data_IF_542869533555
#
_entry.id   IF_542869533555
#
_cell.length_a   1.000
_cell.length_b   1.000
_cell.length_c   1.000
_cell.angle_alpha   90.00
_cell.angle_beta   90.00
_cell.angle_gamma   90.00
#
_symmetry.space_group_name_H-M   'P 1'
#
loop_
_entity.id
_entity.type
_entity.pdbx_description
1 polymer ?
#
# COMPACT_ATOMS: atom_id res chain seq x y z
N UNK A 1 20.34 26.90 18.03
CA UNK A 1 19.25 26.36 17.11
C UNK A 1 18.34 27.47 16.10
N UNK A 2 18.63 28.55 16.15
CA UNK A 2 18.06 29.75 14.88
C UNK A 2 18.76 29.00 13.65
N UNK A 3 19.85 29.10 13.70
CA UNK A 3 20.94 29.47 12.28
C UNK A 3 20.84 28.53 11.53
N UNK A 4 21.08 26.56 12.32
CA UNK A 4 20.69 25.50 11.83
C UNK A 4 19.86 25.48 10.58
N UNK A 5 18.41 26.57 11.19
CA UNK A 5 17.41 26.01 10.27
C UNK A 5 17.54 26.82 9.26
N UNK A 6 17.84 28.38 9.32
CA UNK A 6 18.55 29.35 8.23
C UNK A 6 19.42 28.78 7.61
N UNK A 7 20.23 28.15 7.87
CA UNK A 7 20.82 26.84 6.88
C UNK A 7 20.56 26.19 6.11
N UNK A 8 19.90 25.03 6.99
CA UNK A 8 18.90 24.12 6.19
C UNK A 8 17.89 25.28 5.06
N UNK A 9 16.99 26.05 5.43
CA UNK A 9 15.94 26.63 4.02
C UNK A 9 16.97 27.40 3.25
N UNK A 10 18.77 28.08 3.52
CA UNK A 10 19.00 28.83 2.19
C UNK A 10 19.60 27.09 1.60
N UNK A 11 19.98 26.50 2.21
CA UNK A 11 19.97 25.09 1.18
C UNK A 11 18.77 24.30 0.84
N UNK A 12 17.75 24.25 0.79
CA UNK A 12 16.36 24.28 0.41
C UNK A 12 16.40 25.09 -0.78
N UNK A 13 16.18 26.70 -0.91
CA UNK A 13 16.20 27.50 -2.06
C UNK A 13 17.07 27.20 -3.21
N UNK A 14 18.01 27.00 -2.59
CA UNK A 14 19.43 26.79 -3.69
C UNK A 14 18.94 25.75 -4.64
N UNK A 15 18.33 24.88 -4.39
CA UNK A 15 18.56 23.30 -4.74
C UNK A 15 16.98 23.25 -6.04
N UNK A 16 16.29 24.48 -5.39
CA UNK A 16 15.13 24.76 -6.65
C UNK A 16 15.39 25.66 -7.42
N UNK A 17 16.27 26.46 -7.74
CA UNK A 17 16.28 27.42 -8.80
C UNK A 17 17.58 26.54 -10.10
N UNK A 18 18.35 25.60 -9.77
CA UNK A 18 18.86 24.34 -10.65
C UNK A 18 18.09 23.54 -11.56
N UNK A 19 16.92 23.82 -11.33
CA UNK A 19 15.92 23.03 -12.39
C UNK A 19 15.43 23.83 -13.27
N UNK A 20 16.05 23.37 -14.52
CA UNK A 20 16.15 24.36 -15.72
C UNK A 20 14.00 24.27 -15.95
N UNK A 21 13.13 25.75 -15.58
CA UNK A 21 12.22 26.09 -15.75
C UNK A 21 12.14 26.28 -17.43
N UNK A 22 11.42 25.23 -17.86
CA UNK A 22 11.19 24.77 -19.37
C UNK A 22 9.73 25.62 -19.17
N UNK A 23 9.71 26.74 -19.73
CA UNK A 23 8.32 27.77 -20.20
C UNK A 23 7.68 27.46 -20.42
N UNK A 24 6.35 26.71 -19.22
CA UNK A 24 5.53 26.46 -19.59
C UNK A 24 4.65 27.42 -20.30
N UNK A 25 3.83 27.28 -21.33
CA UNK A 25 3.14 28.03 -22.27
C UNK A 25 1.82 28.23 -21.59
N UNK A 26 1.84 28.79 -21.04
CA UNK A 26 0.84 29.42 -20.02
C UNK A 26 -0.61 29.80 -21.43
N UNK A 27 -1.54 29.16 -21.42
CA UNK A 27 -2.51 29.05 -22.66
C UNK A 27 -3.26 30.03 -21.49
N UNK A 28 -3.28 31.66 -21.69
CA UNK A 28 -4.19 32.29 -21.10
C UNK A 28 -5.75 32.62 -21.93
N UNK A 29 -6.03 30.95 -22.08
CA UNK A 29 -7.55 31.57 -22.00
C UNK A 29 -7.99 31.61 -20.90
N UNK A 30 -7.52 32.58 -20.39
CA UNK A 30 -8.81 32.76 -18.80
C UNK A 30 -9.85 33.58 -18.98
N UNK A 31 -10.82 32.83 -19.23
CA UNK A 31 -12.05 33.34 -19.25
C UNK A 31 -12.67 34.30 -17.79
N UNK A 32 -12.88 35.62 -17.91
CA UNK A 32 -12.95 35.88 -16.17
C UNK A 32 -14.59 35.57 -16.36
N UNK A 33 -14.67 34.60 -14.96
CA UNK A 33 -15.40 34.22 -14.29
C UNK A 33 -16.33 35.21 -13.29
N UNK A 34 -16.89 36.08 -13.98
CA UNK A 34 -17.59 37.00 -13.17
C UNK A 34 -18.37 36.74 -12.20
N UNK A 35 -17.56 37.09 -11.27
CA UNK A 35 -18.05 37.28 -9.25
C UNK A 35 -19.31 36.19 -8.56
N UNK A 36 -20.50 35.08 -9.58
CA UNK A 36 -20.78 34.35 -8.74
C UNK A 36 -20.64 32.99 -9.77
N UNK A 37 -20.64 32.69 -11.11
CA UNK A 37 -19.89 31.14 -11.04
C UNK A 37 -18.88 30.70 -11.15
N UNK A 38 -17.27 31.78 -10.64
CA UNK A 38 -16.59 31.65 -10.51
C UNK A 38 -16.29 31.31 -8.85
N UNK A 39 -17.22 31.78 -7.85
CA UNK A 39 -17.69 31.55 -6.68
C UNK A 39 -17.79 30.11 -6.52
N UNK A 40 -19.05 29.38 -7.80
CA UNK A 40 -19.25 28.29 -7.41
C UNK A 40 -18.11 27.01 -7.60
N UNK A 41 -17.66 27.32 -8.70
CA UNK A 41 -16.54 26.55 -9.23
C UNK A 41 -15.19 26.64 -8.00
N UNK A 42 -15.09 27.65 -7.47
CA UNK A 42 -14.47 27.23 -6.31
C UNK A 42 -14.78 26.84 -5.01
N UNK A 43 -15.59 26.71 -4.98
CA UNK A 43 -16.61 26.04 -3.36
C UNK A 43 -16.54 24.35 -3.87
N UNK A 44 -16.96 24.10 -5.47
CA UNK A 44 -16.63 23.46 -5.60
C UNK A 44 -15.48 22.41 -5.81
N UNK A 45 -14.63 23.30 -6.42
CA UNK A 45 -13.00 22.63 -5.84
C UNK A 45 -12.46 22.16 -4.98
N UNK A 46 -12.73 23.44 -3.53
CA UNK A 46 -12.40 23.40 -2.34
C UNK A 46 -12.90 22.03 -1.25
N UNK A 47 -14.70 21.66 -2.10
CA UNK A 47 -15.07 20.89 -1.12
C UNK A 47 -14.22 19.54 -2.40
N UNK A 48 -13.93 19.47 -3.42
CA UNK A 48 -13.48 18.10 -3.67
C UNK A 48 -11.94 17.63 -2.87
N UNK A 49 -11.27 19.08 -3.00
CA UNK A 49 -9.65 19.30 -2.19
C UNK A 49 -9.97 18.64 -1.26
N UNK A 50 -11.30 19.27 -0.05
CA UNK A 50 -11.40 18.56 1.49
C UNK A 50 -11.60 17.04 1.51
N UNK A 51 -12.64 16.52 0.40
CA UNK A 51 -13.05 15.26 0.57
C UNK A 51 -11.24 14.77 0.07
N UNK A 52 -11.17 14.94 -1.00
CA UNK A 52 -9.16 14.24 -1.09
C UNK A 52 -8.16 13.96 -0.50
N UNK A 53 -8.15 15.32 0.94
CA UNK A 53 -7.60 15.54 2.18
C UNK A 53 -8.32 14.42 2.95
N UNK A 54 -9.71 14.60 3.35
CA UNK A 54 -9.94 13.77 4.06
C UNK A 54 -10.08 12.11 4.16
N UNK A 55 -9.97 11.84 2.62
CA UNK A 55 -9.78 9.87 2.27
C UNK A 55 -8.20 10.05 2.59
N UNK A 56 -7.47 10.58 2.48
CA UNK A 56 -5.94 10.36 2.46
C UNK A 56 -5.65 9.96 4.12
N UNK A 57 -6.23 11.42 4.65
CA UNK A 57 -6.04 11.18 6.19
C UNK A 57 -6.45 10.01 6.91
N UNK A 58 -8.12 9.42 6.47
CA UNK A 58 -8.69 8.39 6.90
C UNK A 58 -7.21 6.58 6.38
N UNK A 59 -7.11 7.37 5.30
CA UNK A 59 -6.21 6.00 4.45
C UNK A 59 -4.61 6.23 5.55
N UNK A 60 -4.63 7.28 6.06
CA UNK A 60 -3.63 7.30 6.93
C UNK A 60 -3.22 6.64 8.60
N UNK A 61 -4.71 7.30 8.79
CA UNK A 61 -4.91 6.14 9.94
C UNK A 61 -5.07 4.95 10.22
N UNK A 62 -5.97 4.38 9.11
CA UNK A 62 -6.20 3.02 9.20
C UNK A 62 -5.00 2.48 8.90
N UNK A 63 -3.76 2.82 8.71
CA UNK A 63 -2.70 2.43 8.36
C UNK A 63 -1.75 2.54 9.54
N UNK A 64 -1.81 3.46 10.23
CA UNK A 64 -0.83 3.64 11.52
C UNK A 64 -1.72 2.57 12.53
N UNK A 65 -2.95 2.28 12.46
CA UNK A 65 -3.90 1.74 13.05
C UNK A 65 -3.86 0.01 13.10
N UNK A 66 -3.44 -0.09 11.61
CA UNK A 66 -3.10 -1.73 11.66
C UNK A 66 -1.65 -2.05 11.44
N UNK A 67 -0.56 -0.83 11.24
CA UNK A 67 0.87 -1.56 12.22
C UNK A 67 0.41 -1.07 13.87
N UNK A 68 0.20 -0.52 14.47
CA UNK A 68 0.31 -0.22 15.98
C UNK A 68 -0.56 -1.71 16.63
N UNK A 69 -1.64 -2.30 15.72
CA UNK A 69 -2.40 -3.55 16.47
C UNK A 69 -1.31 -4.89 16.01
N UNK A 70 -0.04 -4.83 14.78
CA UNK A 70 0.31 -5.44 15.25
C UNK A 70 1.76 -5.43 15.87
N UNK A 71 2.42 -4.25 15.84
CA UNK A 71 3.31 -4.19 17.14
C UNK A 71 2.76 -4.74 18.65
N UNK A 72 1.58 -4.55 18.42
CA UNK A 72 0.60 -4.93 20.00
C UNK A 72 0.74 -6.29 19.96
N UNK A 73 0.48 -6.95 19.12
CA UNK A 73 0.30 -8.66 18.77
C UNK A 73 1.88 -9.02 18.83
N UNK A 74 2.91 -8.17 18.31
CA UNK A 74 4.16 -8.37 18.72
C UNK A 74 4.84 -8.41 19.90
N UNK A 75 4.81 -7.25 20.55
CA UNK A 75 5.08 -7.37 22.11
C UNK A 75 3.94 -8.51 23.06
N UNK A 76 2.71 -9.08 22.97
CA UNK A 76 1.93 -9.42 23.60
C UNK A 76 2.49 -10.88 22.94
N UNK A 77 3.63 -11.32 21.98
CA UNK A 77 3.58 -12.62 21.12
C UNK A 77 4.10 -13.42 22.31
N UNK A 78 3.49 -14.70 22.62
CA UNK A 78 4.14 -15.96 23.53
C UNK A 78 4.82 -16.88 22.25
N UNK A 79 5.84 -17.27 22.66
CA UNK A 79 6.68 -18.02 22.29
C UNK A 79 6.10 -19.63 22.02
N UNK A 80 5.12 -19.75 22.48
CA UNK A 80 3.92 -20.95 22.41
C UNK A 80 3.57 -20.80 21.45
N UNK A 81 3.18 -19.61 20.99
CA UNK A 81 2.13 -19.37 19.36
C UNK A 81 2.83 -20.58 18.22
N UNK A 82 1.63 -21.40 17.71
CA UNK A 82 2.15 -22.10 16.57
C UNK A 82 1.64 -21.58 15.70
N UNK A 83 2.76 -21.52 14.19
CA UNK A 83 2.66 -20.93 13.31
C UNK A 83 1.71 -22.28 12.40
N UNK A 84 0.87 -22.06 11.63
CA UNK A 84 0.16 -23.09 10.75
C UNK A 84 0.15 -22.84 9.63
N UNK A 85 -0.04 -23.45 8.99
CA UNK A 85 -0.50 -23.67 7.23
C UNK A 85 0.97 -23.59 6.29
N UNK A 86 0.98 -23.98 5.25
CA UNK A 86 2.18 -23.88 4.30
C UNK A 86 2.74 -22.30 4.53
N UNK A 87 3.83 -22.43 4.63
CA UNK A 87 5.13 -21.13 4.41
C UNK A 87 4.90 -20.46 3.18
N UNK A 88 4.88 -20.61 2.10
CA UNK A 88 5.30 -20.27 1.06
C UNK A 88 3.34 -19.45 0.43
N UNK A 89 2.49 -20.09 1.32
CA UNK A 89 1.06 -19.50 1.05
C UNK A 89 0.54 -18.49 1.82
N UNK A 90 1.65 -17.81 2.94
CA UNK A 90 1.52 -16.93 4.16
C UNK A 90 1.57 -15.39 3.82
N UNK A 91 0.56 -14.89 4.25
CA UNK A 91 1.29 -13.20 3.48
C UNK A 91 2.44 -12.73 4.26
N UNK A 92 2.19 -11.67 3.76
CA UNK A 92 4.53 -11.21 4.25
C UNK A 92 3.83 -10.81 5.47
N UNK A 93 2.87 -10.54 5.81
CA UNK A 93 3.05 -9.84 7.25
C UNK A 93 3.16 -10.87 8.34
N UNK A 94 2.71 -12.04 7.89
CA UNK A 94 2.69 -13.12 8.95
C UNK A 94 4.68 -13.81 8.67
N UNK A 95 4.92 -13.54 7.61
CA UNK A 95 6.30 -13.88 7.15
C UNK A 95 7.11 -12.72 7.92
N UNK A 96 7.32 -11.72 8.24
CA UNK A 96 7.86 -10.69 8.79
C UNK A 96 7.61 -11.35 10.14
N UNK A 97 6.20 -11.75 11.01
CA UNK A 97 6.19 -12.33 12.34
C UNK A 97 6.93 -13.27 12.79
N UNK A 98 7.07 -14.24 11.77
CA UNK A 98 7.93 -15.74 11.54
C UNK A 98 9.56 -15.18 11.60
N UNK A 99 9.28 -14.22 10.75
CA UNK A 99 11.00 -13.43 10.85
C UNK A 99 11.89 -13.68 12.17
N UNK A 100 10.94 -11.98 12.39
CA UNK A 100 10.86 -12.16 14.13
C UNK A 100 10.91 -13.06 14.86
N UNK A 101 10.13 -13.62 15.03
CA UNK A 101 10.44 -14.95 15.89
C UNK A 101 11.51 -15.54 16.23
N UNK A 102 12.01 -15.65 14.99
CA UNK A 102 12.99 -16.51 14.33
C UNK A 102 14.64 -15.72 14.62
N UNK A 103 14.31 -14.48 14.84
CA UNK A 103 15.09 -13.22 15.07
C UNK A 103 16.14 -12.73 13.76
N UNK A 104 15.21 -12.80 12.94
CA UNK A 104 15.94 -12.73 11.35
C UNK A 104 15.64 -11.11 11.08
N UNK A 105 16.04 -10.81 9.98
CA UNK A 105 16.00 -9.56 9.39
C UNK A 105 14.33 -9.51 8.62
N UNK A 106 13.62 -8.48 8.75
CA UNK A 106 12.08 -8.31 8.32
C UNK A 106 11.82 -8.11 6.93
N UNK A 107 12.96 -6.89 6.40
CA UNK A 107 12.85 -6.15 5.48
C UNK A 107 12.65 -7.29 3.86
N UNK A 108 12.76 -6.23 3.30
CA UNK A 108 12.51 -6.67 1.51
C UNK A 108 10.85 -7.36 1.00
N UNK A 109 10.98 -8.18 0.03
CA UNK A 109 9.93 -8.39 -0.86
C UNK A 109 9.39 -10.03 0.04
N UNK A 110 7.97 -10.29 -0.23
CA UNK A 110 8.01 -11.70 -0.01
C UNK A 110 8.91 -12.96 -0.12
N UNK A 111 9.27 -12.56 -1.97
CA UNK A 111 10.46 -13.72 -1.55
C UNK A 111 11.24 -13.62 -1.17
N UNK A 112 12.26 -12.83 -0.23
CA UNK A 112 13.43 -12.57 0.23
C UNK A 112 13.03 -13.02 1.69
N UNK A 113 11.60 -12.73 2.15
CA UNK A 113 11.39 -13.09 3.14
C UNK A 113 11.28 -14.74 3.47
N UNK A 114 10.60 -15.38 2.22
CA UNK A 114 10.32 -16.84 2.06
C UNK A 114 12.19 -17.05 2.19
N UNK A 115 12.76 -16.76 1.43
CA UNK A 115 14.25 -17.35 0.99
C UNK A 115 14.84 -17.30 2.15
N UNK A 116 14.89 -16.15 2.63
CA UNK A 116 15.90 -16.04 4.17
C UNK A 116 14.96 -17.02 4.98
N UNK A 117 14.00 -17.34 5.35
CA UNK A 117 13.38 -18.12 6.57
C UNK A 117 13.48 -19.64 6.09
N UNK A 118 13.60 -19.59 4.56
CA UNK A 118 14.24 -21.29 4.30
C UNK A 118 15.37 -21.42 4.42
N UNK A 119 16.58 -20.70 4.40
CA UNK A 119 17.78 -20.56 4.35
C UNK A 119 18.06 -21.03 6.08
N UNK A 120 17.18 -20.12 6.70
CA UNK A 120 17.79 -20.48 8.09
C UNK A 120 17.13 -21.68 8.48
N UNK A 121 15.77 -22.56 8.11
CA UNK A 121 15.24 -23.87 8.92
C UNK A 121 16.44 -25.15 7.79
N UNK A 122 17.20 -24.42 7.30
CA UNK A 122 17.72 -25.79 6.38
C UNK A 122 19.07 -25.67 6.42
N UNK A 123 19.89 -24.75 7.46
CA UNK A 123 20.49 -24.47 8.20
C UNK A 123 20.54 -25.42 9.56
N UNK A 124 19.14 -25.18 10.10
CA UNK A 124 18.86 -25.26 11.74
C UNK A 124 17.74 -26.61 11.37
N UNK A 125 18.08 -27.58 11.27
CA UNK A 125 17.03 -28.83 11.17
C UNK A 125 15.90 -28.71 12.46
N UNK A 126 16.95 -29.00 13.62
CA UNK A 126 16.21 -28.95 14.80
C UNK A 126 14.84 -27.69 14.56
N UNK A 127 15.27 -26.62 14.60
CA UNK A 127 14.45 -25.94 14.52
C UNK A 127 12.77 -25.91 14.19
N UNK A 128 12.89 -27.24 13.20
CA UNK A 128 11.85 -27.32 11.90
C UNK A 128 11.11 -28.14 12.95
N UNK A 129 11.31 -29.21 13.87
CA UNK A 129 11.09 -29.99 14.65
C UNK A 129 9.93 -29.31 16.15
N UNK A 130 10.51 -28.08 16.04
CA UNK A 130 10.00 -27.27 17.35
C UNK A 130 8.34 -26.91 17.20
N UNK A 131 7.87 -27.57 18.28
CA UNK A 131 6.24 -27.43 18.32
C UNK A 131 5.39 -26.05 17.67
N UNK A 132 6.29 -25.02 17.53
CA UNK A 132 6.06 -23.44 17.18
C UNK A 132 5.78 -23.73 15.75
N UNK A 133 6.90 -24.37 14.91
CA UNK A 133 7.29 -24.85 13.82
C UNK A 133 6.34 -25.43 12.64
N UNK A 134 6.08 -26.78 13.59
CA UNK A 134 6.25 -28.18 13.00
C UNK A 134 4.96 -27.65 11.94
N UNK A 135 3.86 -26.88 12.72
CA UNK A 135 2.79 -26.44 11.56
C UNK A 135 2.88 -26.34 10.18
N UNK A 136 3.96 -25.11 10.23
CA UNK A 136 4.72 -24.49 8.58
C UNK A 136 4.93 -25.87 7.56
N UNK A 137 5.03 -26.80 8.02
CA UNK A 137 5.94 -28.09 7.23
C UNK A 137 5.39 -29.01 7.06
N UNK A 138 3.82 -29.09 7.61
CA UNK A 138 3.10 -30.14 8.07
C UNK A 138 2.36 -30.06 6.30
N UNK A 139 3.02 -30.98 5.32
CA UNK A 139 2.39 -30.83 3.91
C UNK A 139 0.97 -31.24 4.20
N UNK A 140 0.36 -30.50 3.41
CA UNK A 140 -1.00 -31.21 4.01
C UNK A 140 -1.59 -32.36 3.99
N UNK A 141 -1.62 -33.40 4.76
CA UNK A 141 -2.39 -34.26 5.12
C UNK A 141 -3.57 -33.88 4.83
N UNK A 142 -4.32 -33.61 3.72
CA UNK A 142 -5.33 -33.93 3.39
C UNK A 142 -6.55 -34.94 4.08
N UNK A 143 -7.33 -34.43 5.00
CA UNK A 143 -7.79 -35.33 5.43
C UNK A 143 -7.58 -36.79 5.74
N UNK A 144 -7.16 -37.08 7.08
CA UNK A 144 -6.72 -38.09 7.82
C UNK A 144 -8.16 -38.86 7.92
N UNK A 145 -8.11 -39.95 7.07
CA UNK A 145 -9.69 -40.56 6.73
C UNK A 145 -10.70 -40.76 8.03
N UNK A 146 -11.82 -40.61 7.90
CA UNK A 146 -12.79 -41.11 8.47
C UNK A 146 -12.36 -41.95 9.59
N UNK A 147 -13.14 -42.02 10.66
CA UNK A 147 -12.70 -42.68 11.93
C UNK A 147 -13.59 -44.10 11.70
N UNK A 148 -12.67 -45.01 11.67
CA UNK A 148 -13.36 -46.62 11.91
C UNK A 148 -14.51 -46.73 12.82
N UNK A 149 -15.81 -46.81 11.95
CA UNK A 149 -16.57 -47.07 12.57
C UNK A 149 -16.56 -48.35 13.57
N UNK A 150 -16.86 -47.64 14.76
CA UNK A 150 -17.20 -48.49 15.76
C UNK A 150 -18.52 -48.75 15.84
N UNK A 151 -18.68 -50.09 16.00
CA UNK A 151 -20.05 -50.65 15.82
C UNK A 151 -21.45 -50.00 16.59
N UNK A 152 -22.90 -50.17 16.12
CA UNK A 152 -23.73 -49.82 16.70
C UNK A 152 -24.06 -50.17 18.30
N UNK A 153 -24.53 -49.60 19.01
CA UNK A 153 -26.36 -50.23 19.13
C UNK A 153 -27.24 -49.03 19.13
N UNK A 154 -28.82 -49.64 19.20
CA UNK A 154 -29.31 -49.09 17.82
C UNK A 154 -30.56 -48.02 18.76
N UNK A 155 -31.38 -47.71 18.22
CA UNK A 155 -32.64 -46.31 17.87
C UNK A 155 -32.53 -45.22 18.84
N UNK A 156 -32.74 -44.34 17.88
CA UNK A 156 -33.84 -43.42 18.41
C UNK A 156 -34.34 -42.43 17.45
N UNK A 157 -35.24 -42.75 16.71
CA UNK A 157 -36.46 -41.54 15.74
C UNK A 157 -36.30 -40.15 16.41
N UNK A 158 -36.09 -39.29 16.00
CA UNK A 158 -36.88 -37.70 16.50
C UNK A 158 -36.08 -36.75 16.18
N UNK A 159 -36.19 -35.87 15.19
CA UNK A 159 -36.46 -34.48 15.56
C UNK A 159 -35.93 -33.05 14.57
N UNK A 160 -37.22 -32.78 13.58
CA UNK A 160 -36.93 -31.94 12.93
C UNK A 160 -36.42 -31.73 11.35
N UNK A 161 -36.53 -31.83 10.62
CA UNK A 161 -36.28 -31.49 9.44
C UNK A 161 -35.91 -30.00 9.25
N UNK A 162 -34.79 -29.71 8.19
CA UNK A 162 -34.21 -27.88 8.56
C UNK A 162 -34.37 -28.10 6.79
N UNK A 163 -35.68 -27.61 5.79
CA UNK A 163 -35.58 -27.24 4.63
C UNK A 163 -34.13 -27.24 4.19
N UNK A 164 -33.47 -27.88 3.33
CA UNK A 164 -32.76 -27.39 2.00
C UNK A 164 -33.28 -26.50 0.99
N UNK A 165 -32.72 -25.07 1.33
CA UNK A 165 -33.10 -24.72 0.30
C UNK A 165 -32.37 -24.71 -0.98
N UNK A 166 -32.69 -25.29 -1.76
CA UNK A 166 -31.65 -25.25 -3.29
C UNK A 166 -31.28 -24.01 -3.83
N UNK A 167 -29.95 -23.33 -3.57
CA UNK A 167 -29.63 -21.97 -3.87
C UNK A 167 -29.83 -22.07 -5.52
N UNK A 168 -30.40 -21.96 -6.29
CA UNK A 168 -30.71 -21.26 -7.65
C UNK A 168 -30.18 -20.06 -8.33
N UNK A 169 -28.88 -19.75 -8.18
CA UNK A 169 -28.41 -18.21 -8.64
C UNK A 169 -27.34 -18.86 -9.20
N UNK A 170 -27.60 -17.49 -10.42
CA UNK A 170 -26.79 -17.27 -11.17
C UNK A 170 -26.12 -18.12 -12.40
N UNK A 171 -26.60 -18.18 -13.71
CA UNK A 171 -26.23 -18.81 -15.10
C UNK A 171 -25.15 -17.53 -15.46
N UNK A 172 -24.18 -17.18 -15.42
CA UNK A 172 -23.20 -16.54 -15.57
C UNK A 172 -22.93 -16.94 -17.62
N UNK A 173 -23.25 -15.88 -18.11
CA UNK A 173 -22.55 -16.17 -19.74
C UNK A 173 -21.03 -16.02 -20.10
N UNK A 174 -20.40 -17.76 -20.18
CA UNK A 174 -19.14 -17.17 -20.54
C UNK A 174 -18.97 -16.82 -21.84
N UNK A 175 -18.26 -15.73 -21.89
CA UNK A 175 -17.94 -14.73 -23.14
C UNK A 175 -17.12 -15.18 -23.27
N UNK A 176 -16.60 -16.55 -23.80
CA UNK A 176 -15.16 -16.89 -24.40
C UNK A 176 -15.18 -15.92 -25.61
N UNK A 177 -14.37 -14.85 -25.61
CA UNK A 177 -13.83 -13.84 -26.68
C UNK A 177 -12.15 -14.57 -27.12
N UNK A 178 -12.14 -14.91 -28.00
CA UNK A 178 -10.08 -14.81 -28.42
C UNK A 178 -9.36 -13.62 -28.38
N UNK A 179 -8.63 -13.37 -27.61
CA UNK A 179 -8.22 -12.72 -27.43
C UNK A 179 -6.84 -13.23 -27.96
N UNK A 180 -6.69 -12.61 -29.32
CA UNK A 180 -5.69 -12.61 -30.15
C UNK A 180 -4.51 -11.23 -29.57
N UNK A 181 -3.35 -11.48 -29.08
CA UNK A 181 -2.26 -10.93 -29.03
C UNK A 181 -1.26 -10.70 -30.17
N UNK A 182 -1.91 -9.52 -30.71
CA UNK A 182 -0.42 -9.30 -31.46
C UNK A 182 0.61 -8.57 -31.00
N UNK A 183 1.57 -9.40 -31.09
CA UNK A 183 2.62 -8.31 -30.38
C UNK A 183 3.04 -7.27 -31.15
N UNK A 184 3.28 -5.97 -30.81
CA UNK A 184 3.68 -4.79 -31.61
C UNK A 184 5.08 -5.10 -31.53
N UNK A 185 5.58 -4.74 -32.63
CA UNK A 185 7.04 -4.30 -33.00
C UNK A 185 7.38 -3.35 -32.94
N UNK A 186 8.53 -3.03 -32.03
CA UNK A 186 8.99 -2.15 -31.38
C UNK A 186 9.76 -1.47 -32.48
N UNK A 187 9.26 -0.11 -32.46
CA UNK A 187 9.89 0.54 -33.47
C UNK A 187 11.02 1.22 -32.52
N UNK A 188 12.41 1.15 -33.48
CA UNK A 188 13.62 1.72 -32.53
C UNK A 188 13.54 3.43 -32.61
N UNK A 189 13.83 3.77 -31.33
CA UNK A 189 14.14 5.00 -31.47
C UNK A 189 15.44 5.57 -32.00
N UNK A 190 15.44 6.31 -32.86
CA UNK A 190 15.96 7.46 -33.39
C UNK A 190 17.29 8.11 -32.86
N UNK A 191 18.76 8.26 -32.62
CA UNK A 191 19.48 9.49 -31.87
C UNK A 191 18.81 10.74 -32.19
N UNK A 192 18.31 11.22 -30.90
CA UNK A 192 18.13 12.69 -30.37
C UNK A 192 19.25 13.28 -30.41
N UNK A 193 20.05 14.13 -31.53
CA UNK A 193 21.05 14.93 -31.31
C UNK A 193 20.69 16.54 -31.03
N UNK A 194 21.11 16.91 -29.46
CA UNK A 194 20.93 17.52 -29.22
C UNK A 194 21.91 19.23 -30.02
N UNK A 195 20.33 20.07 -29.67
CA UNK A 195 21.52 21.06 -30.69
C UNK A 195 22.27 22.13 -29.70
N UNK A 196 23.42 22.82 -29.94
CA UNK A 196 24.06 23.89 -29.11
C UNK A 196 23.02 24.95 -28.57
N UNK A 197 23.61 25.12 -27.38
CA UNK A 197 22.97 25.80 -26.53
C UNK A 197 23.39 27.43 -26.62
N UNK A 198 22.73 28.27 -27.24
CA UNK A 198 22.77 29.90 -27.33
C UNK A 198 23.86 30.56 -25.92
N UNK A 199 24.01 31.56 -26.08
CA UNK A 199 24.58 32.49 -24.88
C UNK A 199 23.71 32.70 -23.97
N UNK A 200 24.01 32.60 -22.65
CA UNK A 200 22.81 33.44 -21.33
C UNK A 200 23.27 34.65 -21.72
N UNK A 201 22.14 35.49 -21.96
CA UNK A 201 22.25 36.76 -21.66
C UNK A 201 21.47 37.44 -20.37
N UNK A 202 22.12 38.05 -19.40
CA UNK A 202 21.56 37.60 -18.01
C UNK A 202 20.41 39.38 -18.26
N UNK A 203 19.48 39.12 -17.72
CA UNK A 203 18.38 40.25 -17.35
C UNK A 203 18.57 39.88 -15.85
N UNK A 204 18.62 41.31 -15.22
CA UNK A 204 18.87 41.83 -14.15
C UNK A 204 17.15 42.40 -14.25
N UNK A 205 16.27 41.29 -13.35
CA UNK A 205 14.87 42.19 -12.52
C UNK A 205 14.22 41.84 -11.20
N UNK A 206 14.26 42.72 -10.64
CA UNK A 206 13.49 42.74 -9.22
C UNK A 206 11.76 42.96 -9.39
N UNK A 207 11.45 41.66 -8.99
CA UNK A 207 9.82 41.60 -8.68
C UNK A 207 9.87 41.24 -7.35
N UNK A 208 9.32 41.82 -6.19
CA UNK A 208 9.22 41.46 -4.64
C UNK A 208 7.59 41.11 -4.92
N UNK A 209 7.50 40.70 -3.47
CA UNK A 209 5.88 40.41 -2.97
C UNK A 209 4.94 39.60 -3.66
N UNK A 210 4.56 38.75 -2.44
CA UNK A 210 3.43 37.95 -2.24
C UNK A 210 3.05 37.45 -1.28
N UNK A 211 3.50 37.45 0.28
CA UNK A 211 3.42 36.34 1.35
C UNK A 211 2.60 37.28 2.34
N UNK A 212 1.30 37.04 2.54
CA UNK A 212 0.11 37.47 3.59
C UNK A 212 -1.09 36.35 3.24
N UNK A 213 -1.29 35.05 3.52
CA UNK A 213 -2.65 34.05 3.89
C UNK A 213 -2.39 33.52 4.73
N UNK A 214 -1.03 33.55 5.61
CA UNK A 214 -1.55 31.89 6.86
C UNK A 214 -1.65 32.76 7.95
N UNK A 215 -2.23 33.91 8.50
CA UNK A 215 -2.87 34.22 9.57
C UNK A 215 -4.35 33.81 10.30
N UNK A 216 -4.88 32.98 9.01
CA UNK A 216 -6.09 33.04 9.06
C UNK A 216 -6.42 31.72 9.97
N UNK A 217 -5.68 30.87 10.21
CA UNK A 217 -5.98 29.46 10.90
C UNK A 217 -5.98 29.35 12.76
N UNK A 218 -5.32 30.67 12.89
CA UNK A 218 -5.60 30.79 14.68
C UNK A 218 -6.79 31.02 15.02
N UNK A 219 -7.60 32.09 14.16
CA UNK A 219 -9.11 32.54 14.83
C UNK A 219 -10.00 31.60 15.59
N UNK A 220 -10.09 30.18 15.04
CA UNK A 220 -11.33 29.05 14.84
C UNK A 220 -11.03 28.56 16.40
N UNK A 221 -9.96 28.48 17.64
CA UNK A 221 -10.13 27.21 18.64
C UNK A 221 -10.38 28.43 20.01
N UNK A 222 -11.04 29.64 19.30
CA UNK A 222 -11.64 30.67 21.03
C UNK A 222 -12.63 31.37 20.78
N UNK A 223 -13.50 30.40 20.71
CA UNK A 223 -14.80 30.84 21.19
C UNK A 223 -15.55 29.06 21.75
#
# INVERSE_FOLDING_TARGET
MVEAELAIQKRKLNERDGRSSKRRKLNVEARVLTSAEGKRLAAEKDAERAKKVQKKADGAQRRREKENCRDQNRRNWDPTTIFTGILSAKAKGDLMDIAWSLRLAEDGTKAVLLDRINSYFDSHPAARESSTYRGLFSRGGRRAAAAPAAEDPPSQPSTSAIPFHPNTYTNQPHFTYPFTFTPATPLFPHPFVAPPNPPLQAFDAPFNTYSDLENYQMYLQST
#
